data_IF_909396628773
#
_entry.id   IF_909396628773
#
_cell.length_a   1.000
_cell.length_b   1.000
_cell.length_c   1.000
_cell.angle_alpha   90.00
_cell.angle_beta   90.00
_cell.angle_gamma   90.00
#
_symmetry.space_group_name_H-M   'P 1'
#
loop_
_entity.id
_entity.type
_entity.pdbx_description
1 polymer ?
#
# COMPACT_ATOMS: atom_id res chain seq x y z
N UNK A 1 12.38 0.20 -29.57
CA UNK A 1 11.33 0.53 -27.94
C UNK A 1 11.39 0.68 -26.99
N UNK A 2 11.66 2.09 -26.36
CA UNK A 2 12.31 2.51 -25.19
C UNK A 2 10.59 2.31 -24.35
N UNK A 3 10.82 1.89 -23.01
CA UNK A 3 9.84 1.73 -22.36
C UNK A 3 9.64 2.27 -20.83
N UNK A 4 8.24 2.49 -20.96
CA UNK A 4 7.85 3.64 -19.31
C UNK A 4 7.10 2.89 -18.50
N UNK A 5 7.62 2.59 -16.96
CA UNK A 5 6.49 2.53 -15.99
C UNK A 5 5.65 3.73 -15.71
N UNK A 6 4.35 3.66 -15.45
CA UNK A 6 3.26 4.71 -15.28
C UNK A 6 2.78 3.70 -13.48
N UNK A 7 3.18 4.38 -12.19
CA UNK A 7 2.58 3.91 -11.26
C UNK A 7 1.48 4.89 -11.00
N UNK A 8 -0.02 4.66 -11.01
CA UNK A 8 -0.88 5.57 -10.88
C UNK A 8 -1.58 5.00 -8.92
N UNK A 9 -1.16 6.06 -7.95
CA UNK A 9 -1.71 6.24 -7.28
C UNK A 9 -3.37 6.99 -7.14
N UNK A 10 -4.26 6.68 -5.74
CA UNK A 10 -4.90 7.61 -5.39
C UNK A 10 -5.00 8.94 -5.28
N UNK A 11 -3.76 9.27 -5.22
CA UNK A 11 -3.50 10.92 -4.54
C UNK A 11 -3.66 11.23 -3.19
N UNK A 12 -2.78 11.93 -3.04
CA UNK A 12 -2.63 12.67 -1.54
C UNK A 12 -2.52 14.62 -1.93
N UNK A 13 -2.92 15.38 -0.94
CA UNK A 13 -2.21 16.56 -0.55
C UNK A 13 -0.90 16.64 0.37
N UNK A 14 -0.83 15.94 1.06
CA UNK A 14 0.03 15.29 1.52
C UNK A 14 1.50 15.58 0.70
N UNK A 15 2.40 16.62 1.11
CA UNK A 15 3.61 16.59 0.08
C UNK A 15 5.07 15.16 0.63
N UNK A 16 4.59 14.57 1.54
CA UNK A 16 5.25 13.65 1.79
C UNK A 16 5.13 12.43 1.12
N UNK A 17 4.07 12.03 0.46
CA UNK A 17 3.01 11.22 -0.08
C UNK A 17 3.79 11.30 -1.95
N UNK A 18 4.51 11.97 -2.16
CA UNK A 18 4.11 12.78 -3.38
C UNK A 18 6.35 12.50 -3.73
N UNK A 19 6.81 13.02 -2.32
CA UNK A 19 8.57 12.24 -2.12
C UNK A 19 8.64 10.89 -2.41
N UNK A 20 7.74 10.12 -1.37
CA UNK A 20 7.45 8.93 -1.50
C UNK A 20 7.67 7.87 -2.72
N UNK A 21 6.50 8.89 -3.45
CA UNK A 21 5.80 8.02 -4.71
C UNK A 21 7.24 8.33 -5.89
N UNK A 22 7.61 9.39 -5.74
CA UNK A 22 9.23 9.92 -6.32
C UNK A 22 10.44 8.81 -6.08
N UNK A 23 10.29 8.97 -4.80
CA UNK A 23 11.07 7.72 -4.46
C UNK A 23 11.64 6.33 -4.93
N UNK A 24 10.26 6.22 -4.88
CA UNK A 24 9.69 4.24 -5.22
C UNK A 24 9.79 4.21 -6.85
N UNK A 25 9.62 5.71 -7.49
CA UNK A 25 9.79 4.94 -9.20
C UNK A 25 11.10 5.88 -9.50
N UNK A 26 12.14 6.22 -8.74
CA UNK A 26 13.48 5.97 -9.12
C UNK A 26 14.04 4.51 -8.74
N UNK A 27 13.66 3.95 -7.26
CA UNK A 27 14.00 2.26 -6.87
C UNK A 27 13.30 2.24 -8.26
N UNK A 28 12.30 1.30 -8.72
CA UNK A 28 11.94 0.79 -9.67
C UNK A 28 12.53 0.68 -10.75
N UNK A 29 12.66 2.09 -11.22
CA UNK A 29 14.01 2.55 -12.58
C UNK A 29 15.45 1.73 -12.34
N UNK A 30 15.86 1.79 -10.84
CA UNK A 30 17.44 1.50 -10.90
C UNK A 30 17.54 0.29 -10.64
N UNK A 31 16.22 -1.22 -10.03
CA UNK A 31 16.29 -2.17 -9.48
C UNK A 31 16.30 -3.20 -11.07
N UNK A 32 15.30 -2.71 -11.84
CA UNK A 32 15.74 -3.37 -13.32
C UNK A 32 15.52 -2.05 -14.30
N UNK A 33 17.23 -2.57 -14.96
CA UNK A 33 17.55 -1.72 -16.41
C UNK A 33 17.04 -1.99 -18.16
N UNK A 34 15.33 -2.55 -17.59
CA UNK A 34 14.76 -2.82 -18.95
C UNK A 34 13.64 -1.58 -19.22
N UNK A 35 13.73 -0.75 -18.48
CA UNK A 35 12.65 0.33 -18.45
C UNK A 35 13.38 1.78 -18.70
N UNK A 36 13.38 2.58 -19.54
CA UNK A 36 14.36 3.76 -19.78
C UNK A 36 13.54 5.41 -18.77
N UNK A 37 12.12 4.95 -18.34
CA UNK A 37 11.66 5.64 -17.77
C UNK A 37 10.41 5.07 -16.75
N UNK A 38 10.59 5.94 -15.43
CA UNK A 38 9.37 5.68 -14.34
C UNK A 38 9.03 6.96 -13.68
N UNK A 39 7.52 7.23 -14.19
CA UNK A 39 6.76 8.12 -12.72
C UNK A 39 5.36 7.76 -12.45
N UNK A 40 5.42 8.89 -11.78
CA UNK A 40 3.95 8.42 -11.24
C UNK A 40 2.70 9.52 -11.53
N UNK A 41 1.20 9.31 -11.24
CA UNK A 41 0.41 10.06 -11.57
C UNK A 41 -0.55 9.72 -10.42
N UNK A 42 -1.58 10.75 -10.48
CA UNK A 42 -2.42 11.21 -9.07
C UNK A 42 -4.04 10.91 -10.24
N UNK A 43 -4.78 9.87 -9.29
CA UNK A 43 -6.00 10.16 -9.71
C UNK A 43 -6.95 10.80 -9.43
N UNK A 44 -6.64 11.82 -8.08
CA UNK A 44 -7.60 12.68 -7.89
C UNK A 44 -6.70 13.75 -6.71
N UNK A 45 -6.89 14.87 -6.51
CA UNK A 45 -6.42 15.60 -5.51
C UNK A 45 -5.19 16.84 -5.81
N UNK A 46 -4.18 16.32 -6.57
CA UNK A 46 -3.58 17.07 -6.97
C UNK A 46 -2.80 16.75 -8.31
N UNK A 47 -1.82 17.36 -9.41
CA UNK A 47 -1.15 17.05 -10.33
C UNK A 47 0.26 15.71 -9.60
N UNK A 48 1.04 15.08 -10.72
CA UNK A 48 1.05 15.15 -11.93
C UNK A 48 -0.32 13.85 -12.15
N UNK A 49 -1.43 14.70 -13.40
CA UNK A 49 -2.55 14.24 -13.97
C UNK A 49 -1.96 12.64 -14.55
N UNK A 50 -2.98 12.05 -14.34
CA UNK A 50 -2.78 10.47 -15.41
C UNK A 50 -2.04 11.56 -16.91
N UNK A 51 -3.30 12.30 -17.62
CA UNK A 51 -2.45 13.01 -18.61
C UNK A 51 -1.23 13.91 -18.75
N UNK A 52 -1.30 13.92 -17.67
CA UNK A 52 0.79 14.96 -17.18
C UNK A 52 1.80 13.89 -17.69
N UNK A 53 1.94 13.14 -17.00
CA UNK A 53 2.37 11.81 -16.54
C UNK A 53 2.86 11.40 -18.33
N UNK A 54 1.90 10.88 -18.71
CA UNK A 54 1.56 9.99 -20.00
C UNK A 54 2.34 10.74 -21.19
N UNK A 55 2.11 12.36 -20.81
CA UNK A 55 2.73 13.25 -21.97
C UNK A 55 4.26 13.78 -21.39
N UNK A 56 4.39 13.97 -20.24
CA UNK A 56 6.02 13.73 -19.69
C UNK A 56 6.58 12.24 -20.59
N UNK A 57 6.22 10.90 -20.23
CA UNK A 57 6.50 9.58 -20.61
C UNK A 57 7.09 9.66 -22.14
N UNK A 58 5.74 10.35 -23.31
CA UNK A 58 6.22 10.74 -24.61
C UNK A 58 7.66 11.56 -24.64
N UNK A 59 7.71 12.64 -23.86
CA UNK A 59 9.08 13.71 -23.96
C UNK A 59 9.74 12.99 -23.65
N UNK A 60 9.94 11.45 -22.82
CA UNK A 60 11.09 11.08 -22.65
C UNK A 60 11.49 9.95 -23.59
N UNK A 61 10.86 10.17 -24.80
CA UNK A 61 10.56 9.18 -26.43
C UNK A 61 10.16 7.84 -25.60
N UNK A 62 9.28 7.57 -24.80
CA UNK A 62 8.16 6.31 -24.12
C UNK A 62 7.76 5.66 -25.37
N UNK A 63 8.00 4.45 -25.94
CA UNK A 63 7.43 4.00 -27.05
C UNK A 63 6.14 2.89 -26.39
N UNK A 64 5.95 2.35 -25.24
CA UNK A 64 4.86 1.65 -24.86
C UNK A 64 5.18 1.72 -23.29
N UNK A 65 4.14 1.89 -22.46
CA UNK A 65 3.46 2.27 -21.18
C UNK A 65 3.38 1.02 -20.35
N UNK A 66 3.92 0.73 -19.41
CA UNK A 66 3.32 -0.67 -18.11
C UNK A 66 2.55 0.44 -17.41
N UNK A 67 1.59 0.47 -17.01
CA UNK A 67 0.75 0.92 -16.46
C UNK A 67 0.38 -0.02 -15.51
N UNK A 68 0.57 0.62 -14.18
CA UNK A 68 0.79 -0.14 -12.60
C UNK A 68 -0.32 0.46 -11.36
N UNK A 69 -1.75 0.18 -11.32
CA UNK A 69 -2.44 0.41 -10.46
C UNK A 69 -1.44 0.27 -9.32
N UNK A 70 -1.34 1.72 -8.51
CA UNK A 70 -0.70 1.58 -6.95
C UNK A 70 -1.39 1.07 -6.01
N UNK A 71 -2.49 0.50 -5.95
CA UNK A 71 -2.87 0.16 -4.80
C UNK A 71 -3.39 -1.19 -4.56
N UNK A 72 -3.29 -1.33 -2.53
CA UNK A 72 -3.03 -2.08 -2.08
C UNK A 72 -4.22 -3.45 -2.16
N UNK A 73 -5.28 -2.79 -2.49
CA UNK A 73 -6.57 -3.77 -3.05
C UNK A 73 -7.42 -3.32 -3.97
N UNK A 74 -7.98 -4.41 -4.95
CA UNK A 74 -8.99 -4.12 -5.96
C UNK A 74 -10.20 -3.14 -5.15
N UNK A 75 -10.67 -2.24 -6.28
CA UNK A 75 -11.90 -1.54 -5.71
C UNK A 75 -12.12 -0.20 -6.50
N UNK A 76 -13.24 0.22 -6.61
CA UNK A 76 -14.38 1.29 -7.41
C UNK A 76 -12.84 2.75 -7.65
N UNK A 77 -12.04 2.85 -6.80
CA UNK A 77 -11.17 3.88 -7.24
C UNK A 77 -9.92 3.58 -7.86
N UNK A 78 -9.14 2.18 -7.73
CA UNK A 78 -8.69 1.46 -9.18
C UNK A 78 -8.83 1.13 -10.22
N UNK A 79 -10.43 0.79 -10.63
CA UNK A 79 -11.00 0.65 -11.61
C UNK A 79 -11.19 2.01 -12.46
N UNK A 80 -11.67 3.25 -11.65
CA UNK A 80 -11.80 4.27 -12.38
C UNK A 80 -10.26 4.78 -12.76
N UNK A 81 -9.11 4.46 -11.91
CA UNK A 81 -7.89 4.75 -12.43
C UNK A 81 -7.67 3.73 -13.98
N UNK A 82 -7.91 2.54 -13.69
CA UNK A 82 -7.33 2.08 -15.21
C UNK A 82 -7.93 2.54 -16.39
N UNK A 83 -9.82 2.67 -16.16
CA UNK A 83 -10.15 3.49 -17.27
C UNK A 83 -9.71 4.65 -17.50
N UNK A 84 -10.03 5.78 -16.58
CA UNK A 84 -8.84 6.59 -17.52
C UNK A 84 -7.81 6.34 -18.52
N UNK A 85 -7.06 5.63 -17.41
CA UNK A 85 -5.41 5.71 -17.99
C UNK A 85 -5.53 4.88 -19.55
N UNK A 86 -6.57 4.01 -19.67
CA UNK A 86 -6.55 3.18 -21.23
C UNK A 86 -7.43 3.87 -22.05
N UNK A 87 -8.43 5.34 -21.40
CA UNK A 87 -8.75 6.19 -22.33
C UNK A 87 -7.90 7.14 -22.83
N UNK A 88 -6.82 7.69 -21.79
CA UNK A 88 -5.94 8.44 -22.39
C UNK A 88 -4.85 8.43 -22.94
N UNK A 89 -4.33 7.03 -23.30
CA UNK A 89 -3.23 6.61 -23.29
C UNK A 89 -3.67 5.96 -25.24
N UNK A 90 -5.53 5.91 -25.28
CA UNK A 90 -5.42 5.36 -26.81
C UNK A 90 -5.80 7.24 -27.33
N UNK A 91 -6.25 7.68 -26.39
CA UNK A 91 -6.08 9.43 -27.18
C UNK A 91 -4.67 9.76 -27.73
N UNK A 92 -3.90 9.61 -26.68
CA UNK A 92 -2.38 9.68 -26.91
C UNK A 92 -1.57 8.94 -28.23
N UNK A 93 -2.60 7.42 -28.37
CA UNK A 93 -2.23 6.73 -29.49
C UNK A 93 -0.91 5.74 -28.73
N UNK A 94 -0.63 5.81 -27.46
CA UNK A 94 0.33 5.21 -27.03
C UNK A 94 -0.12 3.87 -26.76
N UNK A 95 1.62 2.76 -27.01
CA UNK A 95 1.47 1.77 -26.72
C UNK A 95 1.12 1.26 -25.04
N UNK A 96 0.47 0.35 -24.69
CA UNK A 96 0.09 0.16 -22.82
C UNK A 96 0.11 -1.21 -22.85
N UNK A 97 0.67 -1.48 -21.44
CA UNK A 97 -0.13 -2.50 -20.70
C UNK A 97 -0.45 -2.52 -19.35
N UNK A 98 -1.27 -2.66 -18.93
CA UNK A 98 -1.87 -2.45 -17.67
C UNK A 98 -1.75 -3.95 -16.67
N UNK A 99 -0.96 -3.70 -15.68
CA UNK A 99 -0.70 -4.65 -15.16
C UNK A 99 -2.30 -5.07 -13.52
N UNK A 100 -2.51 -6.21 -13.26
CA UNK A 100 -3.22 -6.04 -11.59
C UNK A 100 -2.30 -4.70 -10.47
N UNK A 101 -3.07 -4.22 -9.87
CA UNK A 101 -2.98 -3.54 -8.77
C UNK A 101 -1.91 -4.40 -7.29
N UNK A 102 -1.28 -3.92 -6.58
CA UNK A 102 -0.65 -4.78 -5.74
C UNK A 102 -1.16 -6.19 -5.01
N UNK A 103 -2.46 -6.09 -4.38
CA UNK A 103 -3.47 -7.08 -3.77
C UNK A 103 -2.21 -8.09 -3.08
N UNK A 104 -3.04 -9.02 -2.21
CA UNK A 104 -2.11 -9.97 -2.02
C UNK A 104 -0.48 -10.47 -2.34
N UNK A 105 0.26 -10.17 -1.66
CA UNK A 105 1.92 -10.73 -2.23
C UNK A 105 2.41 -10.92 -1.04
N UNK A 106 3.53 -12.29 -1.20
CA UNK A 106 4.11 -12.43 -0.02
C UNK A 106 5.09 -11.50 0.03
N UNK A 107 5.78 -10.40 -0.60
CA UNK A 107 6.87 -9.68 -0.18
C UNK A 107 6.01 -8.14 0.57
N UNK A 108 4.54 -8.28 0.57
CA UNK A 108 3.94 -7.52 1.45
C UNK A 108 3.44 -8.45 2.88
N UNK A 109 3.32 -8.85 2.61
CA UNK A 109 3.44 -10.00 4.50
C UNK A 109 5.14 -10.05 5.02
N UNK A 110 6.00 -9.90 4.23
CA UNK A 110 7.28 -10.27 4.30
C UNK A 110 7.73 -8.45 5.17
N UNK A 111 7.28 -7.50 4.29
CA UNK A 111 6.85 -5.92 4.74
C UNK A 111 6.87 -5.92 5.78
N UNK A 112 5.66 -6.02 6.66
CA UNK A 112 4.51 -5.90 7.51
C UNK A 112 5.27 -6.41 8.76
N UNK A 113 6.01 -7.77 8.64
CA UNK A 113 7.37 -8.49 9.27
C UNK A 113 8.05 -7.31 9.39
N UNK A 114 9.01 -7.48 8.86
CA UNK A 114 9.88 -6.07 9.35
C UNK A 114 9.82 -4.97 9.66
N UNK A 115 8.16 -4.51 8.97
CA UNK A 115 7.68 -3.15 10.01
C UNK A 115 7.49 -3.14 11.40
N UNK A 116 7.02 -4.56 12.03
CA UNK A 116 7.00 -4.78 13.20
C UNK A 116 8.23 -5.06 14.04
N UNK A 117 9.47 -5.72 13.02
CA UNK A 117 10.65 -5.72 13.50
C UNK A 117 11.60 -4.64 13.82
N UNK A 118 11.35 -3.63 13.01
CA UNK A 118 12.08 -2.52 12.93
C UNK A 118 11.13 -1.45 14.37
N UNK A 119 9.97 -1.57 14.64
CA UNK A 119 9.19 -1.60 15.94
C UNK A 119 9.83 -1.84 17.00
N UNK A 120 10.22 -3.50 17.12
CA UNK A 120 10.27 -4.24 18.55
C UNK A 120 12.56 -3.49 18.62
N UNK A 121 12.77 -3.23 17.68
CA UNK A 121 14.06 -2.96 17.79
C UNK A 121 14.68 -1.71 18.32
N UNK A 122 13.41 -0.69 18.20
CA UNK A 122 13.06 0.70 18.96
C UNK A 122 12.93 0.46 20.38
N UNK A 123 12.36 -0.67 21.39
CA UNK A 123 12.78 -0.56 22.73
C UNK A 123 13.49 -1.69 23.64
N UNK A 124 13.92 -2.34 22.48
CA UNK A 124 15.00 -3.26 22.93
C UNK A 124 14.49 -4.82 22.95
N UNK A 125 15.05 -5.67 23.85
CA UNK A 125 15.15 -7.38 23.87
C UNK A 125 13.69 -8.00 23.89
N UNK A 126 13.19 -7.53 23.28
CA UNK A 126 11.90 -8.52 22.53
C UNK A 126 12.14 -9.45 21.80
N UNK A 127 11.28 -10.42 21.81
CA UNK A 127 11.13 -11.88 20.48
C UNK A 127 10.09 -11.72 19.69
N UNK A 128 10.08 -12.11 18.55
CA UNK A 128 9.07 -11.61 17.53
C UNK A 128 7.62 -12.32 17.74
N UNK A 129 8.05 -13.52 18.55
CA UNK A 129 6.86 -14.70 19.35
C UNK A 129 6.30 -13.86 20.60
N UNK A 130 6.60 -13.07 20.98
CA UNK A 130 6.23 -12.66 22.41
C UNK A 130 5.07 -11.33 22.27
N UNK A 131 5.08 -10.48 21.06
CA UNK A 131 4.51 -9.31 20.67
C UNK A 131 3.15 -9.94 19.95
N UNK A 132 2.13 -8.94 20.36
CA UNK A 132 0.66 -8.87 19.58
C UNK A 132 0.68 -7.92 18.73
N UNK A 133 0.31 -7.86 17.92
CA UNK A 133 -0.18 -7.25 16.46
C UNK A 133 -1.53 -6.99 16.26
N UNK A 134 -2.22 -5.69 15.89
CA UNK A 134 -3.47 -4.93 15.88
C UNK A 134 -2.75 -4.40 14.35
N UNK A 135 -3.10 -5.20 12.88
CA UNK A 135 -2.83 -4.64 11.78
C UNK A 135 -4.51 -3.50 11.73
N UNK A 136 -3.75 -2.16 11.33
CA UNK A 136 -5.27 -1.52 11.18
C UNK A 136 -5.08 -1.34 9.58
N UNK A 137 -6.13 -1.29 8.97
CA UNK A 137 -6.31 -0.81 7.34
C UNK A 137 -7.44 -0.10 7.46
N UNK A 138 -7.48 0.49 5.89
CA UNK A 138 -8.48 1.73 5.72
C UNK A 138 -9.74 1.36 5.62
N UNK A 139 -10.17 0.16 5.46
CA UNK A 139 -11.51 -0.56 5.51
C UNK A 139 -12.28 0.17 3.85
N UNK A 140 -13.07 -1.06 3.46
CA UNK A 140 -13.94 -0.54 2.25
C UNK A 140 -15.05 -1.08 2.31
N UNK A 141 -16.28 -0.63 1.27
CA UNK A 141 -17.11 -1.31 0.82
C UNK A 141 -17.35 -2.06 0.43
N UNK A 142 -16.07 -2.09 -0.49
CA UNK A 142 -15.57 -3.25 -1.05
C UNK A 142 -15.33 -4.76 -0.62
N UNK A 143 -16.53 -5.72 -0.64
CA UNK A 143 -16.00 -7.25 0.34
C UNK A 143 -14.78 -7.51 -0.45
N UNK A 144 -14.47 -7.48 -1.37
CA UNK A 144 -13.27 -8.08 -2.09
C UNK A 144 -11.99 -7.52 -1.13
N UNK A 145 -11.83 -6.24 -1.30
CA UNK A 145 -10.65 -5.50 -0.27
C UNK A 145 -10.82 -5.62 1.08
N UNK A 146 -11.89 -6.15 1.84
CA UNK A 146 -12.29 -6.59 2.90
C UNK A 146 -11.23 -8.01 3.12
N UNK A 147 -11.65 -9.04 2.29
CA UNK A 147 -11.35 -10.15 2.06
C UNK A 147 -9.81 -10.22 1.76
N UNK A 148 -9.54 -9.58 0.85
CA UNK A 148 -8.19 -9.61 0.68
C UNK A 148 -7.00 -8.86 2.31
N UNK A 149 -7.85 -8.30 2.98
CA UNK A 149 -7.29 -7.98 3.91
C UNK A 149 -7.28 -8.57 5.66
N UNK A 150 -8.09 -9.02 5.28
CA UNK A 150 -8.34 -10.57 6.05
C UNK A 150 -7.77 -11.64 5.93
N UNK A 151 -7.57 -11.65 4.98
CA UNK A 151 -6.48 -13.36 4.67
C UNK A 151 -5.32 -12.58 4.75
N UNK A 152 -4.58 -11.44 4.53
CA UNK A 152 -3.18 -10.68 4.88
C UNK A 152 -3.11 -11.16 6.47
N UNK A 153 -3.82 -10.68 7.52
CA UNK A 153 -4.11 -10.94 8.69
C UNK A 153 -4.21 -11.98 9.05
N UNK A 154 -4.53 -13.16 8.52
CA UNK A 154 -4.74 -14.71 9.36
C UNK A 154 -3.09 -14.55 8.57
N UNK A 155 -2.70 -14.69 7.38
CA UNK A 155 -1.07 -15.35 7.02
C UNK A 155 0.00 -14.57 8.18
N UNK A 156 -0.87 -13.85 9.17
CA UNK A 156 0.86 -13.12 9.46
C UNK A 156 0.21 -13.63 10.97
N UNK A 157 -1.12 -13.96 11.43
CA UNK A 157 -0.76 -14.84 12.77
C UNK A 157 -0.01 -15.54 13.35
N UNK A 158 0.65 -16.44 12.25
CA UNK A 158 1.63 -17.37 12.45
C UNK A 158 2.90 -16.86 13.08
N UNK A 159 2.99 -15.69 13.31
CA UNK A 159 4.39 -15.08 13.36
C UNK A 159 4.50 -14.16 14.84
N UNK A 160 2.97 -13.67 15.21
CA UNK A 160 2.99 -13.26 16.45
C UNK A 160 2.01 -14.12 17.59
N UNK A 161 2.42 -13.38 19.06
CA UNK A 161 1.46 -14.21 19.59
C UNK A 161 0.11 -14.22 19.73
N UNK A 162 -0.66 -13.06 19.12
CA UNK A 162 -1.83 -13.12 18.70
C UNK A 162 -1.85 -11.77 17.76
N UNK A 163 -2.81 -11.91 16.82
CA UNK A 163 -2.79 -10.85 16.16
C UNK A 163 -4.41 -10.64 15.50
N UNK A 164 -4.48 -8.82 15.96
CA UNK A 164 -5.82 -8.98 15.38
C UNK A 164 -5.81 -7.94 13.83
N UNK A 165 -7.30 -7.57 13.77
CA UNK A 165 -7.39 -6.47 12.31
C UNK A 165 -8.02 -5.85 12.92
N UNK A 166 -7.92 -4.22 12.85
CA UNK A 166 -9.52 -3.46 12.66
C UNK A 166 -9.52 -2.37 11.64
N UNK A 167 -10.09 -1.15 11.45
CA UNK A 167 -10.27 -0.45 10.62
C UNK A 167 -10.41 0.77 10.68
N UNK A 168 -10.07 1.69 10.02
CA UNK A 168 -9.80 3.22 10.04
C UNK A 168 -11.68 3.89 10.30
N UNK A 169 -11.68 3.22 8.93
CA UNK A 169 -13.53 3.51 8.40
C UNK A 169 -13.80 2.25 7.57
N UNK A 170 -15.55 2.49 7.59
CA UNK A 170 -16.53 1.66 7.08
C UNK A 170 -16.52 0.00 7.12
N UNK A 171 -15.85 -0.13 7.82
CA UNK A 171 -15.15 -1.78 8.12
C UNK A 171 -15.37 -2.05 9.71
N UNK A 172 -15.76 -3.23 10.43
CA UNK A 172 -15.59 -3.64 11.51
C UNK A 172 -14.83 -4.05 12.41
N UNK A 173 -13.90 -4.62 13.46
CA UNK A 173 -13.68 -3.56 14.23
C UNK A 173 -13.23 -2.21 14.11
N UNK A 174 -13.62 -0.91 14.47
CA UNK A 174 -12.98 0.19 14.33
C UNK A 174 -11.26 0.20 15.49
N UNK A 175 -10.58 1.26 15.44
CA UNK A 175 -9.51 0.62 15.94
C UNK A 175 -9.81 0.80 17.21
N UNK A 176 -10.52 1.91 18.14
CA UNK A 176 -10.78 1.41 19.40
C UNK A 176 -11.24 0.34 19.80
N UNK A 177 -11.91 0.00 19.35
CA UNK A 177 -12.69 -1.34 19.31
C UNK A 177 -11.49 -2.45 19.22
N UNK A 178 -10.68 -2.43 17.96
CA UNK A 178 -9.38 -3.44 18.42
C UNK A 178 -8.78 -3.14 19.27
N UNK A 179 -7.87 -2.19 19.58
CA UNK A 179 -7.35 -1.95 21.15
C UNK A 179 -7.95 -2.72 21.62
N UNK A 180 -8.91 -2.45 22.02
CA UNK A 180 -9.68 -3.02 23.56
C UNK A 180 -9.79 -4.48 23.61
N UNK A 181 -9.91 -5.24 21.92
CA UNK A 181 -9.72 -6.37 22.09
C UNK A 181 -8.66 -7.05 22.12
N UNK A 182 -7.78 -6.26 21.87
CA UNK A 182 -6.16 -6.97 22.12
C UNK A 182 -5.69 -6.72 23.47
N UNK A 183 -5.99 -6.10 24.40
CA UNK A 183 -5.61 -5.54 25.36
C UNK A 183 -6.35 -6.60 26.57
N UNK A 184 -7.55 -7.55 25.97
CA UNK A 184 -7.94 -8.56 26.81
C UNK A 184 -6.62 -9.76 26.71
N UNK A 185 -5.61 -9.72 25.92
CA UNK A 185 -5.38 -11.12 25.59
C UNK A 185 -3.85 -10.40 26.43
N UNK A 186 -4.04 -9.82 27.82
CA UNK A 186 -2.64 -8.83 28.28
C UNK A 186 -1.75 -9.06 27.98
N UNK A 187 -1.16 -8.78 26.91
CA UNK A 187 -0.17 -8.59 26.44
C UNK A 187 1.03 -7.80 26.80
N UNK A 188 2.15 -8.09 26.85
CA UNK A 188 3.62 -7.42 27.24
C UNK A 188 3.99 -6.25 26.14
N UNK A 189 3.53 -6.09 25.23
CA UNK A 189 4.33 -5.40 23.91
C UNK A 189 2.98 -5.52 22.89
N UNK A 190 2.01 -4.72 22.59
CA UNK A 190 0.97 -4.73 21.44
C UNK A 190 1.79 -3.39 20.42
N UNK A 191 1.95 -3.99 19.37
CA UNK A 191 2.45 -3.41 18.15
C UNK A 191 1.20 -3.02 16.83
N UNK A 192 0.79 -1.24 16.89
CA UNK A 192 -0.07 -1.50 16.00
C UNK A 192 0.37 -0.85 14.97
N UNK A 193 0.13 -1.53 13.90
CA UNK A 193 0.90 -1.84 12.54
C UNK A 193 -0.17 -1.42 11.05
N UNK A 194 -0.34 0.01 11.03
CA UNK A 194 -0.49 0.81 9.37
C UNK A 194 -0.70 -0.11 8.25
N UNK A 195 -1.14 -0.81 7.77
CA UNK A 195 -1.12 -0.99 6.51
C UNK A 195 -1.88 -0.12 5.31
N UNK A 196 -1.43 0.60 5.24
CA UNK A 196 -1.33 1.75 4.16
C UNK A 196 0.10 2.28 3.68
N UNK A 197 -0.04 2.46 2.28
CA UNK A 197 1.21 2.51 1.29
C UNK A 197 2.11 3.72 1.59
N UNK A 198 0.84 4.87 2.00
CA UNK A 198 1.84 5.51 2.07
C UNK A 198 1.73 6.63 3.57
N UNK A 199 2.49 7.78 4.32
CA UNK A 199 2.00 8.32 5.44
C UNK A 199 1.30 9.70 5.03
N UNK A 200 0.11 9.70 4.51
CA UNK A 200 -0.68 10.93 4.57
C UNK A 200 -1.14 11.33 5.22
N UNK A 201 -2.23 12.39 5.38
CA UNK A 201 -3.26 12.89 6.64
C UNK A 201 -3.72 11.93 7.53
N UNK A 202 -4.37 10.82 6.54
CA UNK A 202 -4.88 9.94 7.35
C UNK A 202 -4.28 9.37 8.52
N UNK A 203 -2.85 8.87 8.04
CA UNK A 203 -2.39 8.18 8.94
C UNK A 203 -1.44 9.12 10.16
N UNK A 204 -1.00 10.47 9.88
CA UNK A 204 -0.26 11.45 10.40
C UNK A 204 -1.54 12.18 11.69
N UNK A 205 -2.57 12.09 11.65
CA UNK A 205 -3.55 12.90 12.09
C UNK A 205 -4.29 11.62 12.52
N UNK A 206 -5.65 11.31 11.31
CA UNK A 206 -7.18 10.33 12.12
C UNK A 206 -6.43 8.84 12.80
N UNK A 207 -5.08 8.13 12.38
CA UNK A 207 -5.02 7.23 13.12
C UNK A 207 -4.31 7.43 14.42
N UNK A 208 -3.58 8.58 14.34
CA UNK A 208 -3.13 9.14 15.87
C UNK A 208 -3.88 9.35 16.40
N UNK A 209 -5.41 10.18 16.56
CA UNK A 209 -5.95 10.55 17.46
C UNK A 209 -6.62 9.63 17.68
N UNK A 210 -7.21 8.77 16.81
CA UNK A 210 -8.08 7.29 17.76
C UNK A 210 -7.61 6.59 18.52
N UNK A 211 -6.25 6.60 18.21
CA UNK A 211 -5.12 5.83 19.28
C UNK A 211 -5.10 5.99 20.53
N UNK A 212 -4.61 7.30 20.15
CA UNK A 212 -4.39 8.05 21.37
C UNK A 212 -5.36 8.11 22.45
N UNK A 213 -6.55 8.53 21.79
CA UNK A 213 -7.97 8.47 22.62
C UNK A 213 -7.95 7.21 23.56
N UNK A 214 -8.15 6.05 22.42
CA UNK A 214 -7.97 4.98 22.88
C UNK A 214 -6.69 4.76 24.05
N UNK A 215 -6.05 4.83 24.03
CA UNK A 215 -4.70 4.39 25.08
C UNK A 215 -4.99 6.01 26.44
N UNK A 216 -5.77 6.95 26.17
CA UNK A 216 -6.14 7.52 26.98
C UNK A 216 -7.09 6.91 28.03
N UNK A 217 -8.08 6.74 27.30
CA UNK A 217 -9.10 5.54 27.94
C UNK A 217 -8.93 4.59 28.50
N UNK A 218 -8.41 3.38 27.88
CA UNK A 218 -7.61 2.17 28.43
C UNK A 218 -6.39 2.23 29.45
N UNK A 219 -5.64 3.03 29.80
CA UNK A 219 -4.72 3.13 30.30
C UNK A 219 -3.67 1.69 30.59
N UNK A 220 -3.34 1.33 29.19
CA UNK A 220 -2.61 -0.29 29.20
C UNK A 220 -1.52 -0.33 30.50
N UNK A 221 -1.52 -1.37 30.67
CA UNK A 221 0.10 -1.83 31.61
C UNK A 221 1.03 -1.95 30.68
N UNK A 222 1.00 -2.19 29.22
CA UNK A 222 1.90 -3.05 28.79
C UNK A 222 2.47 -1.93 27.87
N UNK A 223 3.75 -2.29 26.93
CA UNK A 223 3.96 -1.48 25.72
C UNK A 223 3.22 -1.61 24.83
N UNK A 224 2.64 -0.12 24.14
CA UNK A 224 2.18 0.19 22.93
C UNK A 224 2.75 0.68 21.84
N UNK A 225 3.02 0.50 20.44
CA UNK A 225 3.78 0.46 20.10
C UNK A 225 3.12 1.05 18.68
N UNK A 226 3.45 2.33 18.30
CA UNK A 226 2.98 2.58 16.57
C UNK A 226 4.32 2.10 15.66
N UNK A 227 4.22 1.05 14.64
CA UNK A 227 4.90 0.95 13.82
C UNK A 227 4.95 1.55 12.35
N UNK A 228 5.72 1.55 11.87
CA UNK A 228 5.85 2.36 10.32
C UNK A 228 4.67 1.85 9.76
N UNK A 229 3.90 2.92 8.56
CA UNK A 229 3.24 2.24 7.41
C UNK A 229 4.33 1.16 6.08
N UNK A 230 3.97 0.59 5.03
CA UNK A 230 4.30 0.07 4.40
C UNK A 230 5.66 0.94 3.83
N UNK A 231 5.44 2.39 3.47
CA UNK A 231 6.32 3.44 2.68
C UNK A 231 6.89 2.72 1.70
N UNK A 232 8.12 3.56 1.07
CA UNK A 232 9.36 3.08 0.40
C UNK A 232 10.08 2.36 0.84
N UNK A 233 9.78 0.66 0.05
CA UNK A 233 10.68 -0.36 0.29
C UNK A 233 10.99 -1.24 -0.70
N UNK A 234 12.31 -1.88 -0.74
CA UNK A 234 12.65 -2.59 -2.33
C UNK A 234 11.36 -3.85 -2.20
N UNK A 235 10.63 -4.27 -0.70
CA UNK A 235 9.57 -5.32 -1.08
C UNK A 235 8.39 -4.95 -1.66
N UNK A 236 8.44 -3.50 -1.71
CA UNK A 236 7.43 -2.65 -3.16
C UNK A 236 7.71 -2.91 -4.49
N UNK A 237 8.75 -2.15 -4.67
CA UNK A 237 9.90 -2.71 -6.15
C UNK A 237 9.50 -4.35 -6.36
N UNK A 238 9.29 -4.99 -5.67
CA UNK A 238 9.79 -6.65 -6.02
C UNK A 238 7.83 -6.98 -6.51
N UNK A 239 7.26 -6.54 -5.99
CA UNK A 239 5.42 -7.01 -5.82
C UNK A 239 4.85 -6.21 -7.55
N UNK A 240 5.75 -4.59 -7.24
CA UNK A 240 5.23 -3.93 -8.82
C UNK A 240 6.10 -4.99 -9.57
N UNK A 241 7.21 -5.53 -9.76
CA UNK A 241 7.84 -5.78 -10.67
C UNK A 241 7.45 -6.99 -10.92
N UNK A 242 7.23 -8.02 -9.84
CA UNK A 242 6.18 -9.19 -10.22
C UNK A 242 4.73 -8.86 -11.08
N UNK A 243 4.32 -7.68 -10.65
CA UNK A 243 3.07 -7.62 -11.38
C UNK A 243 2.92 -7.28 -12.55
N UNK A 244 4.07 -6.66 -13.29
CA UNK A 244 4.52 -6.51 -14.51
C UNK A 244 4.66 -7.28 -15.56
N UNK A 245 5.43 -8.46 -14.38
CA UNK A 245 6.23 -9.82 -15.30
C UNK A 245 4.57 -10.67 -15.51
N UNK A 246 3.69 -10.57 -14.58
CA UNK A 246 1.99 -11.32 -14.69
C UNK A 246 1.74 -11.08 -16.13
N UNK A 247 1.87 -9.39 -16.36
CA UNK A 247 0.81 -8.85 -17.16
C UNK A 247 1.68 -9.06 -18.87
N UNK A 248 3.09 -9.50 -18.84
CA UNK A 248 3.35 -9.35 -19.81
C UNK A 248 3.31 -10.89 -20.38
N UNK A 249 2.87 -11.91 -19.34
CA UNK A 249 2.76 -13.06 -19.70
C UNK A 249 0.84 -13.68 -20.08
N UNK A 250 0.09 -12.53 -19.90
CA UNK A 250 -1.23 -12.59 -20.61
C UNK A 250 -1.42 -12.05 -21.38
N UNK A 251 -1.23 -12.87 -22.24
CA UNK A 251 -1.78 -11.92 -24.18
C UNK A 251 -3.21 -11.45 -23.99
N UNK A 252 -3.12 -10.07 -24.11
CA UNK A 252 -3.79 -8.80 -24.28
C UNK A 252 -5.34 -9.69 -25.05
N UNK A 253 -6.05 -10.01 -23.95
CA UNK A 253 -7.94 -9.92 -23.87
C UNK A 253 -8.19 -10.38 -22.72
N UNK A 254 -9.09 -9.32 -22.40
CA UNK A 254 -10.47 -9.99 -20.97
C UNK A 254 -10.23 -9.45 -19.74
N UNK A 255 -9.52 -8.56 -19.03
CA UNK A 255 -9.94 -8.18 -17.56
C UNK A 255 -10.64 -6.79 -17.17
N UNK A 256 -10.61 -6.26 -18.54
CA UNK A 256 -11.27 -5.15 -18.38
C UNK A 256 -12.28 -4.52 -19.74
N UNK A 257 -13.00 -5.81 -20.33
CA UNK A 257 -13.45 -5.56 -21.41
C UNK A 257 -15.07 -5.57 -20.88
#
# INVERSE_FOLDING_TARGET
>A
MRKGILLIDRGSNDPDVLLELSELCAMVRDEYMYYDHATFALLEVTSPTIEDAMLESLGYGVEHLTIVPYFLYPGLKMKVAVSKSIKVARDLGLEYTVTDCLNYHDELIELVRARVDEAIKGIGSFNYGECDVLLIGHGSSDSDARRVFRLIGDRLRQYYRNLGICFLELDEPNIHDGIKMMLEGEPKLLILMPYFLHNGEHMKHDIREEVDSALEEFKPSCNVIMAKHLGVDRRIVKVIMDRIGEAGKQSTSSIYK
#
